data_IF_068122168785
#
_entry.id   IF_068122168785
#
_cell.length_a   1.000
_cell.length_b   1.000
_cell.length_c   1.000
_cell.angle_alpha   90.00
_cell.angle_beta   90.00
_cell.angle_gamma   90.00
#
_symmetry.space_group_name_H-M   'P 1'
#
loop_
_entity.id
_entity.type
_entity.pdbx_description
1 polymer ?
#
# COMPACT_ATOMS: atom_id res chain seq x y z
N UNK A 1 -0.32 57.53 -13.89
CA UNK A 1 0.49 57.34 -13.15
C UNK A 1 0.02 56.68 -12.24
N UNK A 2 -0.23 55.25 -11.41
CA UNK A 2 0.15 54.64 -10.65
C UNK A 2 -0.84 53.06 -10.77
N UNK A 3 -0.23 52.47 -10.76
CA UNK A 3 -0.42 50.62 -11.35
C UNK A 3 -0.19 49.96 -10.30
N UNK A 4 -1.36 49.42 -9.89
CA UNK A 4 -1.19 48.69 -7.95
C UNK A 4 -0.93 46.88 -8.36
N UNK A 5 0.67 46.47 -7.45
CA UNK A 5 0.81 45.26 -7.79
C UNK A 5 0.15 44.47 -7.01
N UNK A 6 -0.65 43.37 -7.51
CA UNK A 6 -1.25 42.35 -6.66
C UNK A 6 -0.11 41.26 -6.56
N UNK A 7 0.52 40.77 -5.01
CA UNK A 7 1.38 40.08 -4.54
C UNK A 7 0.62 39.41 -4.21
N UNK A 8 1.12 37.89 -5.13
CA UNK A 8 0.95 36.22 -5.59
C UNK A 8 1.49 36.15 -3.86
N UNK A 9 1.01 35.22 -2.97
CA UNK A 9 2.05 34.36 -1.47
C UNK A 9 2.42 33.47 -2.69
N UNK A 10 3.39 33.48 -2.15
CA UNK A 10 4.31 32.73 -2.34
C UNK A 10 4.38 31.00 -1.86
N UNK A 11 4.07 30.18 -2.53
CA UNK A 11 4.41 28.61 -2.66
C UNK A 11 5.00 27.91 -2.34
N UNK A 12 4.86 27.66 -0.76
CA UNK A 12 6.24 27.15 0.03
C UNK A 12 5.88 25.46 0.68
N UNK A 13 4.27 25.04 -0.28
CA UNK A 13 4.13 23.87 0.05
C UNK A 13 4.93 22.53 -1.10
N UNK A 14 4.93 23.66 -2.24
CA UNK A 14 5.51 22.84 -3.58
C UNK A 14 7.03 22.47 -3.23
N UNK A 15 7.67 23.49 -2.47
CA UNK A 15 9.25 23.70 -2.66
C UNK A 15 9.92 22.39 -1.75
N UNK A 16 9.07 22.68 -0.08
CA UNK A 16 9.04 21.36 0.69
C UNK A 16 8.74 19.47 0.08
N UNK A 17 7.59 20.04 -0.68
CA UNK A 17 7.30 18.50 -1.57
C UNK A 17 8.63 18.18 -1.87
N UNK A 18 9.09 18.48 -3.00
CA UNK A 18 9.91 18.20 -4.09
C UNK A 18 11.55 18.36 -3.47
N UNK A 19 12.14 18.90 -2.00
CA UNK A 19 12.89 19.18 -1.54
C UNK A 19 13.08 17.30 -0.70
N UNK A 20 11.82 16.80 -0.30
CA UNK A 20 11.66 15.84 0.67
C UNK A 20 11.61 14.33 -0.92
N UNK A 21 11.09 14.78 -1.89
CA UNK A 21 11.56 13.66 -2.80
C UNK A 21 12.66 13.79 -3.19
N UNK A 22 13.39 14.62 -3.38
CA UNK A 22 14.95 14.74 -3.59
C UNK A 22 16.12 14.47 -2.71
N UNK A 23 15.31 14.33 -1.59
CA UNK A 23 16.39 13.62 -0.20
C UNK A 23 15.84 12.34 -0.01
N UNK A 24 15.07 12.02 -0.28
CA UNK A 24 14.55 10.15 -0.57
C UNK A 24 15.24 9.57 -1.80
N UNK A 25 15.27 10.69 -2.66
CA UNK A 25 15.87 9.78 -4.12
C UNK A 25 17.60 9.76 -3.66
N UNK A 26 18.03 10.98 -3.12
CA UNK A 26 19.38 10.89 -2.78
C UNK A 26 20.32 9.79 -2.22
N UNK A 27 19.43 10.00 -1.17
CA UNK A 27 19.73 8.37 0.35
C UNK A 27 19.34 7.12 -0.10
N UNK A 28 18.25 7.08 -1.29
CA UNK A 28 18.03 5.57 -2.00
C UNK A 28 19.12 5.26 -2.86
N UNK A 29 19.45 5.95 -3.75
CA UNK A 29 21.08 5.88 -4.60
C UNK A 29 22.02 5.71 -4.06
N UNK A 30 22.23 6.27 -2.60
CA UNK A 30 23.77 5.92 -1.89
C UNK A 30 23.61 4.43 -1.62
N UNK A 31 22.21 4.27 -0.58
CA UNK A 31 21.80 3.01 -0.62
C UNK A 31 22.27 2.18 -1.20
N UNK A 32 21.60 2.26 -2.66
CA UNK A 32 21.89 0.84 -3.38
C UNK A 32 23.28 0.82 -3.84
N UNK A 33 24.39 2.12 -3.58
CA UNK A 33 25.78 2.11 -4.56
C UNK A 33 26.37 1.20 -3.41
N UNK A 34 26.21 1.62 -1.70
CA UNK A 34 26.59 0.83 -0.85
C UNK A 34 26.31 -0.84 -0.82
N UNK A 35 24.97 -1.12 -1.19
CA UNK A 35 24.60 -2.69 -1.12
C UNK A 35 25.29 -3.22 -2.42
N UNK A 36 25.26 -2.22 -3.85
CA UNK A 36 26.24 -3.10 -4.90
C UNK A 36 27.61 -3.52 -4.28
N UNK A 37 27.87 -2.67 -3.75
CA UNK A 37 29.36 -3.10 -2.76
C UNK A 37 29.41 -4.14 -1.91
N UNK A 38 28.44 -3.79 -1.43
CA UNK A 38 28.10 -4.86 -0.24
C UNK A 38 27.87 -6.21 -0.80
N UNK A 39 27.47 -6.50 -1.84
CA UNK A 39 26.79 -7.75 -2.72
C UNK A 39 28.01 -8.22 -3.38
N UNK A 40 28.95 -7.47 -4.05
CA UNK A 40 30.29 -7.87 -4.72
C UNK A 40 30.93 -8.34 -4.20
N UNK A 41 30.94 -7.60 -2.25
CA UNK A 41 31.66 -8.55 -1.83
C UNK A 41 30.90 -9.78 -0.70
N UNK A 42 29.59 -10.04 -0.93
CA UNK A 42 28.66 -10.95 -0.44
C UNK A 42 29.54 -12.07 -1.80
N UNK A 43 29.17 -11.84 -2.51
CA UNK A 43 29.48 -12.96 -4.13
C UNK A 43 31.18 -13.37 -3.92
N UNK A 44 31.92 -12.88 -3.87
CA UNK A 44 33.48 -12.89 -3.05
C UNK A 44 33.03 -14.01 -1.93
N UNK A 45 32.36 -14.08 -0.96
CA UNK A 45 32.35 -14.49 0.14
C UNK A 45 31.61 -15.75 0.17
N UNK A 46 31.23 -16.27 -1.21
CA UNK A 46 30.13 -17.62 -1.14
C UNK A 46 31.47 -18.44 -1.39
N UNK A 47 32.50 -18.06 -1.61
CA UNK A 47 33.94 -18.54 -2.42
C UNK A 47 34.94 -18.93 -1.00
N UNK A 48 34.43 -18.15 0.13
CA UNK A 48 35.31 -18.26 1.14
C UNK A 48 35.16 -18.45 2.26
N UNK A 49 33.72 -19.40 2.14
CA UNK A 49 32.97 -20.15 3.54
C UNK A 49 33.70 -21.93 3.71
N UNK A 50 35.32 -21.22 4.06
CA UNK A 50 35.53 -22.16 4.52
C UNK A 50 36.56 -21.42 5.61
N UNK A 51 35.30 -20.90 7.31
CA UNK A 51 36.80 -20.51 8.25
C UNK A 51 35.49 -19.73 9.19
N UNK A 52 35.29 -20.13 10.45
CA UNK A 52 34.84 -19.85 12.00
C UNK A 52 34.35 -18.74 12.08
N UNK A 53 33.19 -18.28 12.75
CA UNK A 53 32.30 -18.72 14.07
C UNK A 53 33.49 -18.16 14.97
N UNK A 54 32.43 -17.33 15.93
CA UNK A 54 32.29 -16.16 17.31
C UNK A 54 32.89 -15.10 16.77
N UNK A 55 32.49 -13.60 18.18
CA UNK A 55 31.45 -13.56 19.04
C UNK A 55 30.37 -12.59 19.35
N UNK A 56 29.98 -12.24 19.94
CA UNK A 56 29.15 -11.49 20.45
C UNK A 56 29.49 -10.25 20.68
N UNK A 57 28.36 -8.83 20.99
CA UNK A 57 27.91 -8.29 22.43
C UNK A 57 28.03 -6.29 22.20
N UNK A 58 27.22 -6.63 23.19
CA UNK A 58 25.86 -5.60 23.57
C UNK A 58 26.32 -4.19 23.82
N UNK A 59 25.23 -3.52 23.66
CA UNK A 59 25.22 -1.92 24.70
C UNK A 59 24.45 -1.26 24.78
N UNK A 60 23.43 -0.76 25.66
CA UNK A 60 22.73 0.03 26.05
C UNK A 60 23.10 1.56 26.80
N UNK A 61 22.06 2.80 26.51
CA UNK A 61 22.61 3.80 27.68
C UNK A 61 21.15 4.37 27.45
N UNK A 62 21.02 5.27 28.65
CA UNK A 62 19.55 5.42 28.88
C UNK A 62 19.47 7.44 28.99
N UNK A 63 18.33 7.89 29.52
CA UNK A 63 18.92 9.08 30.20
C UNK A 63 18.01 10.62 29.45
N UNK A 64 17.09 11.27 29.66
CA UNK A 64 16.50 11.79 31.26
C UNK A 64 15.79 12.93 30.71
N UNK A 65 14.97 13.60 31.95
CA UNK A 65 13.42 14.56 31.52
C UNK A 65 13.95 16.16 31.70
N UNK A 66 12.75 16.59 31.51
CA UNK A 66 12.57 18.22 32.05
C UNK A 66 11.37 18.89 31.65
N UNK A 67 10.26 18.97 32.56
CA UNK A 67 9.48 20.17 32.12
C UNK A 67 9.55 21.48 32.18
N UNK A 68 8.22 21.90 31.54
CA UNK A 68 7.13 22.94 32.08
C UNK A 68 6.05 23.99 31.02
N UNK A 69 5.43 24.36 31.74
CA UNK A 69 4.24 25.00 31.05
C UNK A 69 4.17 26.81 31.71
N UNK A 70 3.45 27.39 31.18
CA UNK A 70 2.39 28.49 31.96
C UNK A 70 1.07 28.55 30.93
N UNK A 71 0.06 28.72 31.77
CA UNK A 71 -1.46 29.24 31.11
C UNK A 71 -1.40 30.84 31.15
N UNK A 72 -2.45 31.60 30.50
CA UNK A 72 -3.05 32.92 30.54
C UNK A 72 -4.85 33.01 30.48
N UNK A 73 -4.50 33.73 31.17
CA UNK A 73 -6.50 34.62 31.98
C UNK A 73 -7.15 34.85 30.77
N UNK A 74 -8.52 35.02 30.58
CA UNK A 74 -9.53 35.52 30.14
C UNK A 74 -11.00 35.29 30.46
N UNK A 75 -10.95 36.20 31.29
CA UNK A 75 -12.32 36.57 31.87
C UNK A 75 -12.92 38.10 31.29
N UNK A 76 -13.82 38.64 30.27
CA UNK A 76 -13.88 39.69 30.71
C UNK A 76 -15.42 40.22 29.14
N UNK A 77 -15.17 39.20 28.35
CA UNK A 77 -15.91 39.31 27.33
C UNK A 77 -17.41 38.93 26.70
N UNK A 78 -17.79 37.90 27.42
CA UNK A 78 -18.62 36.77 27.65
C UNK A 78 -20.29 37.62 28.40
N UNK A 79 -20.11 38.56 29.29
CA UNK A 79 -21.38 38.66 29.93
C UNK A 79 -22.27 39.58 28.96
N UNK A 80 -21.84 40.53 27.90
CA UNK A 80 -22.34 41.41 26.97
C UNK A 80 -23.61 40.45 25.96
N UNK A 81 -22.74 39.32 25.74
CA UNK A 81 -23.01 38.40 24.66
C UNK A 81 -24.63 37.98 25.14
N UNK A 82 -24.48 37.36 26.32
CA UNK A 82 -25.58 36.60 26.96
C UNK A 82 -26.37 37.63 27.01
N UNK A 83 -26.39 38.48 27.82
CA UNK A 83 -27.88 39.54 27.62
C UNK A 83 -28.53 39.58 26.05
N UNK A 84 -28.04 39.40 25.29
CA UNK A 84 -28.75 39.64 23.81
C UNK A 84 -29.13 38.59 23.37
N UNK A 85 -28.43 37.28 23.48
CA UNK A 85 -29.01 35.93 23.06
C UNK A 85 -30.52 35.75 23.97
N UNK A 86 -30.43 36.16 24.88
CA UNK A 86 -31.49 35.49 25.78
C UNK A 86 -32.99 36.54 25.32
N UNK A 87 -32.66 37.89 25.10
CA UNK A 87 -34.91 38.01 24.40
C UNK A 87 -34.92 37.66 22.91
N UNK A 88 -33.89 37.49 22.31
CA UNK A 88 -34.19 36.49 20.68
C UNK A 88 -34.62 35.08 20.79
N UNK A 89 -34.00 34.39 22.43
CA UNK A 89 -35.17 32.87 22.81
C UNK A 89 -36.26 33.28 23.10
N UNK A 90 -36.56 34.18 24.01
CA UNK A 90 -37.87 34.33 24.54
C UNK A 90 -38.69 34.71 23.29
N UNK A 91 -38.65 35.24 22.08
CA UNK A 91 -39.48 35.01 20.94
C UNK A 91 -39.89 34.12 20.34
N UNK A 92 -38.68 33.21 20.12
CA UNK A 92 -38.82 31.82 19.44
C UNK A 92 -39.82 30.91 19.67
N UNK A 93 -39.87 30.68 21.81
CA UNK A 93 -40.38 29.71 22.76
C UNK A 93 -42.12 30.78 22.45
N UNK A 94 -42.21 31.23 22.68
CA UNK A 94 -43.70 32.61 22.62
C UNK A 94 -44.07 31.96 20.99
N UNK A 95 -43.82 31.86 19.71
CA UNK A 95 -43.68 31.72 18.35
C UNK A 95 -44.03 30.19 18.21
N UNK A 96 -43.67 29.36 18.53
CA UNK A 96 -43.33 27.82 19.13
C UNK A 96 -44.70 26.93 19.81
N UNK A 97 -45.33 28.11 20.56
CA UNK A 97 -46.39 27.90 21.67
C UNK A 97 -47.83 27.53 20.86
N UNK A 98 -47.62 28.46 20.13
CA UNK A 98 -49.21 28.24 18.93
C UNK A 98 -48.40 27.54 17.81
N UNK A 99 -48.11 27.10 17.62
CA UNK A 99 -47.73 25.58 16.42
C UNK A 99 -46.60 24.26 16.59
N UNK A 100 -47.65 23.95 16.42
CA UNK A 100 -46.99 22.25 16.45
C UNK A 100 -46.81 20.92 17.33
N UNK A 101 -47.97 20.18 17.87
CA UNK A 101 -47.50 19.28 18.84
C UNK A 101 -47.06 17.82 18.30
N UNK A 102 -45.41 17.65 17.76
CA UNK A 102 -45.38 17.02 16.77
C UNK A 102 -43.97 16.38 17.26
N UNK A 103 -43.48 16.64 18.72
CA UNK A 103 -41.97 16.17 18.84
C UNK A 103 -41.96 16.06 20.59
N UNK A 104 -41.75 14.75 20.70
CA UNK A 104 -41.87 13.84 21.74
C UNK A 104 -40.87 14.19 23.01
N UNK A 105 -39.51 14.37 22.12
CA UNK A 105 -38.54 14.83 23.02
C UNK A 105 -38.49 16.03 23.49
N UNK A 106 -39.52 16.81 22.63
CA UNK A 106 -39.72 18.87 23.40
C UNK A 106 -40.26 18.38 24.34
N UNK A 107 -41.46 17.32 24.13
CA UNK A 107 -42.80 17.31 25.11
C UNK A 107 -41.78 16.82 26.67
N UNK A 108 -40.97 16.06 26.62
CA UNK A 108 -40.27 15.53 27.45
C UNK A 108 -39.46 16.24 28.45
N UNK A 109 -39.15 17.78 27.67
CA UNK A 109 -38.13 18.65 27.86
C UNK A 109 -38.98 19.30 28.79
N UNK A 110 -40.21 19.79 27.92
CA UNK A 110 -40.88 20.77 28.67
C UNK A 110 -41.33 20.32 30.25
N UNK A 111 -41.69 18.94 30.21
CA UNK A 111 -42.10 18.27 31.88
C UNK A 111 -41.44 17.93 32.66
N UNK A 112 -39.87 17.92 32.13
CA UNK A 112 -38.99 18.21 33.21
C UNK A 112 -38.76 19.68 34.09
N UNK A 113 -38.62 20.41 32.79
CA UNK A 113 -38.46 21.86 33.16
C UNK A 113 -39.58 22.26 34.06
N UNK A 114 -40.93 22.12 33.89
CA UNK A 114 -41.95 22.71 34.81
C UNK A 114 -41.96 21.89 36.04
N UNK A 115 -41.41 21.01 36.67
CA UNK A 115 -41.24 20.50 37.46
C UNK A 115 -40.44 21.30 38.42
N UNK A 116 -39.38 22.12 37.75
CA UNK A 116 -38.19 22.90 38.46
C UNK A 116 -38.51 24.25 38.69
N UNK A 117 -39.56 24.68 38.04
CA UNK A 117 -39.94 25.73 38.33
C UNK A 117 -41.27 26.16 38.86
N UNK A 118 -42.06 24.88 39.09
CA UNK A 118 -43.64 24.90 40.24
C UNK A 118 -43.24 25.75 41.21
N UNK A 119 -42.09 26.34 42.21
CA UNK A 119 -42.26 26.94 42.98
C UNK A 119 -41.41 27.78 43.44
N UNK A 120 -41.10 28.64 42.25
CA UNK A 120 -40.20 29.48 42.01
C UNK A 120 -40.61 31.16 41.64
N UNK A 121 -40.53 32.11 42.13
CA UNK A 121 -41.04 33.32 41.67
C UNK A 121 -40.75 33.59 40.41
N UNK A 122 -41.40 34.65 39.57
CA UNK A 122 -41.70 34.49 38.07
C UNK A 122 -40.18 35.28 38.12
N UNK A 123 -39.51 35.96 38.35
CA UNK A 123 -38.01 36.44 38.20
C UNK A 123 -37.02 35.62 38.80
N UNK A 124 -37.01 34.81 39.07
CA UNK A 124 -35.50 33.35 39.62
C UNK A 124 -35.61 32.00 38.66
N UNK A 125 -37.36 31.90 37.78
CA UNK A 125 -37.25 31.20 36.93
C UNK A 125 -36.74 31.22 35.68
N UNK A 126 -36.50 32.81 35.17
CA UNK A 126 -35.83 33.12 34.26
C UNK A 126 -34.55 32.79 34.26
N UNK A 127 -33.91 32.98 35.55
CA UNK A 127 -32.18 32.75 35.79
C UNK A 127 -32.13 30.84 35.79
N UNK A 128 -33.16 30.14 36.49
CA UNK A 128 -33.07 28.74 36.17
C UNK A 128 -32.93 27.94 34.92
N UNK A 129 -33.77 28.45 34.22
CA UNK A 129 -34.42 28.13 32.50
C UNK A 129 -32.89 28.66 31.55
N UNK A 130 -32.30 29.67 31.77
CA UNK A 130 -31.06 30.16 31.17
C UNK A 130 -30.35 29.12 31.89
N UNK A 131 -29.46 29.19 32.89
CA UNK A 131 -28.34 27.74 33.43
C UNK A 131 -28.87 26.48 32.69
N UNK A 132 -29.70 26.60 33.04
CA UNK A 132 -30.16 25.03 32.66
C UNK A 132 -30.05 24.39 30.85
N UNK A 133 -30.27 25.72 30.21
CA UNK A 133 -30.33 25.82 28.85
C UNK A 133 -28.24 25.65 28.58
N UNK A 134 -27.61 26.57 29.71
CA UNK A 134 -26.26 26.45 29.29
C UNK A 134 -25.55 25.35 29.77
N UNK A 135 -26.14 24.60 31.25
CA UNK A 135 -25.37 23.62 31.15
C UNK A 135 -25.79 22.27 30.11
N UNK A 136 -26.99 22.56 29.29
CA UNK A 136 -27.07 21.11 28.34
C UNK A 136 -26.32 21.32 26.89
N UNK A 137 -25.90 22.79 26.57
CA UNK A 137 -25.09 23.32 25.56
C UNK A 137 -23.83 22.97 26.15
N UNK A 138 -22.89 23.22 27.17
CA UNK A 138 -21.93 22.53 27.40
C UNK A 138 -21.46 21.47 27.75
N UNK A 139 -22.64 20.44 28.19
CA UNK A 139 -22.66 19.10 28.54
C UNK A 139 -22.75 18.46 26.80
N UNK A 140 -23.49 18.69 26.25
CA UNK A 140 -23.31 18.55 24.46
C UNK A 140 -21.73 18.96 23.77
N UNK A 141 -21.68 19.78 24.37
CA UNK A 141 -19.95 20.22 24.06
C UNK A 141 -19.04 18.94 24.34
N UNK A 142 -19.16 18.93 25.76
CA UNK A 142 -18.24 17.84 26.14
C UNK A 142 -18.32 16.91 25.86
N UNK A 143 -19.48 16.15 25.24
CA UNK A 143 -19.98 14.90 25.02
C UNK A 143 -19.24 14.70 23.69
N UNK A 144 -18.92 15.85 22.63
CA UNK A 144 -18.58 15.65 21.45
C UNK A 144 -17.04 15.33 21.42
N UNK A 145 -16.44 16.36 22.69
CA UNK A 145 -15.26 16.68 23.15
C UNK A 145 -14.56 15.37 23.20
N UNK A 146 -15.35 14.65 23.99
CA UNK A 146 -15.29 12.98 24.53
C UNK A 146 -15.39 12.03 23.40
N UNK A 147 -16.08 12.09 22.48
CA UNK A 147 -16.24 11.53 21.35
C UNK A 147 -15.61 11.55 20.66
N UNK A 148 -14.93 12.69 19.98
CA UNK A 148 -13.76 13.25 19.42
C UNK A 148 -12.53 12.52 19.99
N UNK A 149 -12.11 12.71 21.24
CA UNK A 149 -10.99 12.25 21.74
C UNK A 149 -10.90 10.95 21.86
N UNK A 150 -11.87 10.28 22.10
CA UNK A 150 -12.08 8.60 22.05
C UNK A 150 -11.75 8.39 20.11
N UNK A 151 -12.18 8.72 19.61
CA UNK A 151 -12.02 8.64 17.96
C UNK A 151 -10.66 8.52 17.90
N UNK A 152 -9.77 9.79 18.32
CA UNK A 152 -8.62 10.02 17.96
C UNK A 152 -8.05 9.10 18.91
N UNK A 153 -7.88 8.46 19.68
CA UNK A 153 -7.39 7.07 20.28
C UNK A 153 -6.82 6.07 19.73
N UNK A 154 -8.83 6.06 19.66
CA UNK A 154 -8.55 4.45 18.54
C UNK A 154 -8.48 4.57 17.24
N UNK A 155 -8.15 6.15 16.56
CA UNK A 155 -7.46 6.15 15.54
C UNK A 155 -5.70 6.12 15.53
N UNK A 156 -5.42 6.67 17.27
CA UNK A 156 -3.58 6.62 17.19
C UNK A 156 -3.69 4.89 17.17
N UNK A 157 -4.36 4.08 18.17
CA UNK A 157 -4.27 2.76 18.86
C UNK A 157 -4.28 1.69 17.35
N UNK A 158 -5.32 2.18 16.53
CA UNK A 158 -4.80 1.82 14.74
C UNK A 158 -3.60 1.44 14.32
N UNK A 159 -3.52 3.06 14.19
CA UNK A 159 -1.95 2.94 13.27
C UNK A 159 -0.52 2.90 14.15
N UNK A 160 -0.74 2.31 15.50
CA UNK A 160 0.42 1.80 16.28
C UNK A 160 0.30 0.32 15.92
N UNK A 161 -0.69 -0.41 15.81
CA UNK A 161 -1.01 -1.68 15.95
C UNK A 161 -0.53 -2.02 14.04
N UNK A 162 -1.01 -0.69 13.62
CA UNK A 162 -0.87 -1.21 11.70
C UNK A 162 0.57 -1.30 11.66
N UNK A 163 1.53 -0.24 12.44
CA UNK A 163 2.80 -0.05 12.37
C UNK A 163 3.47 -1.26 12.57
N UNK A 164 3.04 -2.09 14.07
CA UNK A 164 3.63 -2.86 14.58
C UNK A 164 3.14 -4.35 13.19
N UNK A 165 2.71 -4.49 13.03
CA UNK A 165 1.91 -5.60 11.73
C UNK A 165 2.76 -5.34 10.73
N UNK A 166 2.98 -4.04 10.28
CA UNK A 166 3.72 -4.45 9.29
C UNK A 166 5.41 -4.42 9.25
N UNK A 167 5.67 -3.56 10.57
CA UNK A 167 7.20 -4.39 11.02
C UNK A 167 7.81 -6.01 10.89
N UNK A 168 6.48 -6.57 11.36
CA UNK A 168 6.72 -8.06 12.00
C UNK A 168 6.62 -8.50 10.38
N UNK A 169 6.02 -8.04 9.27
CA UNK A 169 5.90 -8.39 7.67
C UNK A 169 6.90 -7.79 7.60
N UNK A 170 7.71 -6.82 7.63
CA UNK A 170 8.90 -6.91 7.11
C UNK A 170 10.13 -7.61 7.86
N UNK A 171 10.02 -7.99 8.77
CA UNK A 171 10.83 -9.22 9.44
C UNK A 171 10.65 -10.06 8.67
N UNK A 172 9.70 -10.77 8.44
CA UNK A 172 8.97 -12.33 8.07
C UNK A 172 8.97 -12.39 6.26
N UNK A 173 9.63 -11.00 5.44
CA UNK A 173 9.27 -10.94 4.37
C UNK A 173 10.70 -11.37 3.37
N UNK A 174 10.46 -12.29 2.65
CA UNK A 174 11.09 -13.57 2.02
C UNK A 174 11.95 -12.74 0.72
N UNK A 175 11.43 -11.37 0.31
CA UNK A 175 11.93 -11.16 -1.09
C UNK A 175 12.68 -9.45 -0.69
N UNK A 176 12.42 -8.94 0.47
CA UNK A 176 13.02 -7.84 0.68
C UNK A 176 14.68 -8.13 0.63
N UNK A 177 15.22 -7.37 0.20
CA UNK A 177 16.64 -7.53 0.22
C UNK A 177 17.72 -7.03 1.54
N UNK A 178 16.76 -6.28 1.96
CA UNK A 178 17.14 -5.27 3.22
C UNK A 178 17.40 -6.68 4.22
N UNK A 179 16.12 -7.28 4.37
CA UNK A 179 16.46 -8.75 5.46
C UNK A 179 17.09 -9.71 5.09
N UNK A 180 18.38 -9.81 4.70
CA UNK A 180 19.52 -11.10 4.60
C UNK A 180 19.48 -12.00 4.84
N UNK A 181 18.71 -12.21 6.60
CA UNK A 181 18.69 -13.49 7.03
C UNK A 181 17.26 -14.01 6.83
N UNK A 182 16.25 -13.34 5.73
CA UNK A 182 15.21 -14.17 5.31
C UNK A 182 15.18 -14.17 4.29
N UNK A 183 16.17 -12.97 3.09
CA UNK A 183 16.15 -13.41 1.79
C UNK A 183 16.62 -14.89 1.36
N UNK A 184 15.57 -15.58 0.69
CA UNK A 184 15.89 -16.49 0.73
C UNK A 184 16.58 -16.71 -0.95
N UNK A 185 17.17 -17.51 -1.09
CA UNK A 185 17.18 -18.07 -3.07
C UNK A 185 18.13 -16.74 -3.61
N UNK A 186 19.44 -16.19 -2.58
CA UNK A 186 20.05 -15.88 -3.03
C UNK A 186 21.26 -15.72 -4.34
N UNK A 187 21.14 -17.11 -4.06
CA UNK A 187 21.83 -17.91 -5.27
C UNK A 187 21.04 -18.21 -6.47
N UNK A 188 20.03 -17.48 -6.70
CA UNK A 188 19.03 -17.61 -7.85
C UNK A 188 18.89 -16.06 -8.39
N UNK A 189 19.37 -15.18 -8.00
CA UNK A 189 19.57 -13.39 -8.55
C UNK A 189 20.66 -13.39 -9.32
N UNK A 190 19.70 -13.01 -10.66
CA UNK A 190 20.66 -12.44 -12.17
C UNK A 190 21.38 -11.35 -11.82
N UNK A 191 20.50 -10.51 -11.97
CA UNK A 191 20.56 -9.47 -12.06
C UNK A 191 19.76 -8.04 -10.96
N UNK A 192 21.17 -7.06 -10.51
CA UNK A 192 20.25 -6.12 -10.05
C UNK A 192 20.07 -5.17 -11.01
N UNK A 193 18.89 -3.73 -10.40
CA UNK A 193 18.70 -2.25 -11.19
C UNK A 193 19.26 -1.58 -9.60
N UNK A 194 18.89 -0.46 -9.69
CA UNK A 194 18.91 0.70 -8.18
C UNK A 194 18.40 0.14 -7.35
N UNK A 195 16.39 -0.12 -7.73
CA UNK A 195 15.22 -0.69 -6.32
C UNK A 195 15.07 -1.92 -6.86
N UNK A 196 15.44 -2.70 -7.61
CA UNK A 196 14.72 -3.90 -8.24
C UNK A 196 15.61 -4.81 -8.66
N UNK A 197 15.51 -6.18 -8.97
CA UNK A 197 16.23 -7.48 -8.95
C UNK A 197 15.64 -8.27 -9.93
N UNK A 198 16.22 -9.02 -10.54
CA UNK A 198 15.84 -9.73 -11.58
C UNK A 198 16.19 -11.58 -10.40
N UNK A 199 15.28 -12.42 -10.68
CA UNK A 199 15.51 -13.80 -9.78
C UNK A 199 14.49 -14.89 -10.64
N UNK A 200 15.11 -16.01 -10.30
CA UNK A 200 14.82 -17.16 -10.65
C UNK A 200 13.69 -18.05 -9.96
N UNK A 201 12.44 -18.30 -10.32
CA UNK A 201 11.54 -19.28 -10.09
C UNK A 201 12.36 -20.41 -9.28
N UNK A 202 12.35 -20.86 -8.02
CA UNK A 202 12.65 -22.11 -7.87
C UNK A 202 11.80 -23.45 -7.78
N UNK A 203 10.73 -22.97 -7.12
CA UNK A 203 9.42 -24.38 -6.60
C UNK A 203 8.54 -24.28 -7.86
N UNK A 204 7.55 -24.47 -8.56
CA UNK A 204 7.01 -24.34 -9.27
C UNK A 204 6.94 -24.12 -10.32
N UNK A 205 7.99 -24.35 -11.03
CA UNK A 205 9.14 -23.50 -12.41
C UNK A 205 7.94 -23.86 -13.68
N UNK A 206 7.30 -22.78 -14.28
CA UNK A 206 6.34 -23.88 -15.24
C UNK A 206 6.91 -23.79 -16.72
N UNK A 207 8.09 -22.95 -16.86
CA UNK A 207 8.73 -23.65 -18.03
C UNK A 207 10.34 -22.87 -17.48
N UNK A 208 11.34 -23.56 -18.47
CA UNK A 208 13.02 -23.00 -18.43
C UNK A 208 12.99 -22.01 -19.02
N UNK A 209 13.77 -21.16 -17.94
CA UNK A 209 13.52 -19.47 -17.65
C UNK A 209 12.34 -18.64 -16.77
N UNK A 210 11.80 -19.73 -16.40
CA UNK A 210 11.06 -18.70 -15.66
C UNK A 210 11.37 -17.85 -14.04
N UNK A 211 11.19 -17.13 -14.57
CA UNK A 211 11.69 -15.52 -13.47
C UNK A 211 10.57 -14.47 -13.21
N UNK A 212 11.37 -13.80 -12.19
CA UNK A 212 10.42 -13.04 -11.73
C UNK A 212 11.15 -11.63 -11.46
N UNK A 213 10.61 -10.58 -11.47
CA UNK A 213 10.78 -9.19 -11.10
C UNK A 213 10.38 -8.62 -9.83
N UNK A 214 11.57 -8.16 -8.88
CA UNK A 214 10.79 -7.89 -7.23
C UNK A 214 11.80 -6.55 -6.95
N UNK A 215 10.83 -5.63 -6.25
CA UNK A 215 11.52 -4.56 -5.62
C UNK A 215 12.88 -4.66 -4.50
N UNK A 216 13.50 -4.61 -4.66
CA UNK A 216 14.63 -4.65 -2.95
C UNK A 216 14.33 -4.13 -1.61
N UNK A 217 13.08 -2.86 -2.05
CA UNK A 217 12.67 -2.80 -0.80
C UNK A 217 10.90 -3.34 -0.88
N UNK A 218 10.17 -3.16 0.32
CA UNK A 218 8.97 -3.73 0.25
C UNK A 218 8.24 -2.85 -0.12
N UNK A 219 7.22 -3.16 -1.43
CA UNK A 219 6.45 -3.04 -2.18
C UNK A 219 5.26 -3.91 -2.08
N UNK A 220 4.03 -4.01 -2.15
CA UNK A 220 2.64 -4.66 -2.12
C UNK A 220 2.39 -4.66 -3.82
N UNK A 221 2.57 -3.18 -4.24
CA UNK A 221 1.59 -3.10 -5.75
C UNK A 221 2.75 -2.55 -6.60
N UNK A 222 3.01 -2.73 -7.82
CA UNK A 222 3.38 -2.36 -9.00
C UNK A 222 2.69 -0.39 -9.70
N UNK A 223 1.77 -0.26 -9.25
CA UNK A 223 1.01 0.43 -8.98
C UNK A 223 0.89 1.49 -7.90
N UNK A 224 1.97 1.49 -6.78
CA UNK A 224 2.25 2.46 -5.64
C UNK A 224 3.78 3.11 -5.75
N UNK A 225 4.26 2.10 -6.59
CA UNK A 225 6.08 2.44 -7.38
C UNK A 225 5.86 3.61 -7.65
N UNK A 226 7.26 4.52 -7.30
CA UNK A 226 7.66 5.45 -8.30
C UNK A 226 7.90 5.65 -9.40
N UNK A 227 8.16 6.35 -10.49
CA UNK A 227 8.14 6.30 -11.98
C UNK A 227 9.40 5.49 -12.28
N UNK A 228 10.59 5.93 -11.26
CA UNK A 228 11.86 5.36 -11.53
C UNK A 228 11.77 4.14 -11.34
N UNK A 229 11.65 3.17 -10.39
CA UNK A 229 11.15 1.74 -9.77
C UNK A 229 10.61 1.45 -11.24
N UNK A 230 9.49 1.72 -11.42
CA UNK A 230 8.73 1.03 -12.84
C UNK A 230 9.05 0.84 -13.76
N UNK A 231 10.10 2.11 -14.21
CA UNK A 231 10.60 1.84 -15.33
C UNK A 231 12.00 0.86 -15.24
N UNK A 232 12.87 0.75 -14.19
CA UNK A 232 13.70 -0.37 -14.28
C UNK A 232 12.71 -1.86 -14.14
N UNK A 233 11.54 -2.17 -13.45
CA UNK A 233 10.52 -3.13 -14.25
C UNK A 233 10.16 -3.09 -15.67
N UNK A 234 10.09 -2.23 -16.07
CA UNK A 234 10.24 -1.85 -17.79
C UNK A 234 10.88 -2.41 -18.45
N UNK A 235 12.53 -1.92 -18.10
CA UNK A 235 13.24 -2.18 -18.63
C UNK A 235 13.55 -3.65 -18.89
N UNK A 236 13.64 -4.77 -17.58
CA UNK A 236 13.63 -5.50 -17.08
C UNK A 236 13.22 -6.35 -18.01
N UNK A 237 11.53 -6.26 -18.02
CA UNK A 237 10.19 -7.16 -19.32
C UNK A 237 10.70 -6.78 -20.94
N UNK A 238 11.23 -5.25 -20.82
CA UNK A 238 11.80 -5.22 -22.14
C UNK A 238 13.15 -6.19 -22.14
N UNK A 239 13.99 -6.36 -21.71
CA UNK A 239 15.27 -7.29 -21.98
C UNK A 239 14.43 -8.79 -21.91
N UNK A 240 13.75 -9.40 -21.03
CA UNK A 240 13.24 -10.80 -21.12
C UNK A 240 12.65 -11.23 -21.75
N UNK A 241 12.00 -10.00 -22.64
CA UNK A 241 10.84 -9.95 -24.15
C UNK A 241 11.84 -10.60 -25.31
N UNK A 242 12.92 -9.63 -25.28
CA UNK A 242 14.13 -9.68 -26.34
C UNK A 242 14.88 -10.48 -26.40
N UNK A 243 15.56 -11.28 -25.26
CA UNK A 243 16.57 -11.96 -24.82
C UNK A 243 15.58 -13.48 -25.11
N UNK A 244 13.66 -13.74 -25.13
CA UNK A 244 13.53 -15.06 -25.24
C UNK A 244 13.28 -14.83 -26.72
N UNK A 245 12.60 -13.85 -27.13
CA UNK A 245 12.15 -13.77 -28.19
C UNK A 245 13.63 -14.25 -29.39
N UNK A 246 14.56 -13.41 -29.07
CA UNK A 246 15.95 -13.79 -30.15
C UNK A 246 16.10 -14.70 -30.24
N UNK A 247 16.58 -15.02 -29.20
CA UNK A 247 17.74 -16.42 -28.32
C UNK A 247 17.04 -18.23 -28.71
N UNK A 248 15.32 -17.90 -27.99
CA UNK A 248 14.72 -19.25 -28.20
C UNK A 248 13.55 -19.11 -29.13
N UNK A 249 13.21 -18.42 -29.84
CA UNK A 249 12.09 -17.95 -30.31
C UNK A 249 10.54 -18.28 -29.53
N UNK A 250 10.86 -17.72 -28.38
CA UNK A 250 9.45 -17.82 -27.34
C UNK A 250 9.29 -16.39 -26.88
N UNK A 251 7.65 -16.40 -26.50
CA UNK A 251 7.22 -15.23 -26.25
C UNK A 251 7.11 -15.83 -24.78
N UNK A 252 6.80 -14.32 -24.03
CA UNK A 252 6.71 -13.85 -22.38
C UNK A 252 5.59 -13.36 -22.31
N UNK A 253 4.79 -14.33 -21.73
CA UNK A 253 3.88 -14.12 -20.55
C UNK A 253 4.32 -13.16 -19.20
N UNK A 254 4.13 -11.73 -18.82
CA UNK A 254 4.07 -11.30 -17.42
C UNK A 254 3.23 -11.12 -16.47
N UNK A 255 2.64 -11.58 -15.38
CA UNK A 255 1.58 -10.98 -14.95
C UNK A 255 2.10 -10.97 -12.90
N UNK A 256 1.17 -10.24 -12.50
CA UNK A 256 1.28 -10.02 -10.93
C UNK A 256 0.44 -10.15 -10.34
N UNK A 257 0.22 -10.46 -8.95
CA UNK A 257 -1.29 -10.36 -8.51
C UNK A 257 -1.28 -9.61 -7.26
N UNK A 258 -2.20 -8.76 -7.20
CA UNK A 258 -1.63 -7.66 -6.01
C UNK A 258 -2.99 -7.49 -5.08
N UNK A 259 -2.40 -8.62 -3.40
CA UNK A 259 -3.79 -8.50 -2.67
C UNK A 259 -3.18 -7.80 -1.56
N UNK A 260 -4.04 -7.96 -0.54
CA UNK A 260 -3.70 -7.20 1.16
C UNK A 260 -3.15 -6.19 1.39
N UNK A 261 -2.98 -5.43 0.73
CA UNK A 261 -2.88 -3.81 0.32
C UNK A 261 -2.91 -3.10 1.75
N UNK A 262 -3.96 -3.50 2.53
CA UNK A 262 -4.27 -3.22 4.45
C UNK A 262 -3.13 -3.27 5.06
N UNK A 263 -2.96 -4.79 5.00
CA UNK A 263 -1.88 -5.35 5.74
C UNK A 263 -0.67 -5.28 5.25
N UNK A 264 -0.69 -5.06 4.17
CA UNK A 264 0.83 -5.39 2.77
C UNK A 264 1.80 -6.14 3.33
N UNK A 265 0.65 -7.37 3.52
CA UNK A 265 1.41 -8.92 3.73
C UNK A 265 2.41 -9.42 2.66
N UNK A 266 2.19 -9.04 1.14
CA UNK A 266 2.52 -9.41 0.64
C UNK A 266 3.79 -8.44 -0.67
N UNK A 267 4.88 -9.29 -0.71
CA UNK A 267 5.72 -8.53 -1.74
C UNK A 267 5.36 -8.38 -3.00
N UNK A 268 6.03 -7.75 -3.70
CA UNK A 268 5.82 -7.29 -5.48
C UNK A 268 6.48 -8.19 -5.87
N UNK A 269 5.71 -9.40 -7.03
CA UNK A 269 6.50 -10.29 -7.70
C UNK A 269 5.53 -10.36 -9.07
N UNK A 270 6.54 -9.35 -9.98
CA UNK A 270 6.09 -9.64 -11.41
C UNK A 270 6.63 -11.00 -12.00
N UNK A 271 6.06 -12.04 -12.09
CA UNK A 271 6.60 -13.52 -12.83
C UNK A 271 6.51 -13.06 -14.06
N UNK A 272 7.39 -13.82 -14.63
CA UNK A 272 7.96 -13.59 -16.52
C UNK A 272 7.97 -15.59 -16.42
N UNK A 273 7.00 -15.82 -17.52
CA UNK A 273 6.74 -17.09 -17.99
C UNK A 273 7.21 -17.23 -19.25
N UNK A 274 8.10 -17.87 -20.04
CA UNK A 274 8.57 -18.36 -21.37
C UNK A 274 7.46 -19.33 -21.85
N UNK A 275 6.98 -18.63 -23.04
CA UNK A 275 6.12 -20.39 -23.79
C UNK A 275 6.49 -19.92 -24.90
N UNK A 276 6.12 -21.17 -25.54
CA UNK A 276 6.28 -21.21 -27.10
C UNK A 276 5.10 -20.41 -28.14
N UNK A 277 5.38 -20.26 -29.08
CA UNK A 277 4.71 -19.39 -29.91
C UNK A 277 2.87 -19.31 -29.87
N UNK A 278 2.99 -20.53 -29.88
CA UNK A 278 1.66 -21.86 -30.07
C UNK A 278 0.94 -21.55 -28.71
N UNK A 279 1.44 -21.82 -27.64
CA UNK A 279 0.80 -21.85 -26.35
C UNK A 279 0.84 -20.39 -25.93
N UNK A 280 1.76 -19.36 -26.23
CA UNK A 280 1.31 -18.25 -26.24
C UNK A 280 0.37 -17.19 -26.55
N UNK A 281 0.04 -17.87 -27.78
CA UNK A 281 -0.97 -17.36 -29.32
C UNK A 281 -3.22 -18.04 -28.50
N UNK A 282 -2.35 -18.89 -27.32
CA UNK A 282 -4.05 -19.33 -26.70
C UNK A 282 -4.21 -18.69 -25.47
N UNK A 283 -3.27 -18.35 -24.98
CA UNK A 283 -2.96 -17.48 -23.38
C UNK A 283 -4.33 -16.35 -23.21
N UNK A 284 -4.32 -15.30 -24.26
CA UNK A 284 -5.44 -14.29 -24.36
C UNK A 284 -6.82 -15.04 -24.01
N UNK A 285 -6.98 -15.63 -24.42
CA UNK A 285 -8.37 -16.59 -24.87
C UNK A 285 -8.58 -17.14 -23.60
N UNK A 286 -7.44 -17.88 -22.63
CA UNK A 286 -7.43 -18.40 -21.66
C UNK A 286 -8.16 -17.36 -20.44
N UNK A 287 -6.80 -16.55 -20.24
CA UNK A 287 -7.15 -15.69 -19.24
C UNK A 287 -8.33 -14.91 -19.30
N UNK A 288 -8.37 -14.17 -20.75
CA UNK A 288 -9.99 -13.81 -20.34
C UNK A 288 -11.36 -14.58 -20.04
N UNK A 289 -11.19 -15.83 -20.38
CA UNK A 289 -12.09 -16.85 -20.03
C UNK A 289 -12.47 -17.22 -18.51
N UNK A 290 -10.90 -17.56 -18.09
CA UNK A 290 -10.53 -17.56 -16.29
C UNK A 290 -11.22 -16.45 -15.70
N UNK A 291 -10.45 -15.44 -16.00
CA UNK A 291 -11.09 -13.83 -15.66
C UNK A 291 -12.43 -13.63 -15.06
N UNK A 292 -13.47 -14.00 -16.63
CA UNK A 292 -14.82 -13.83 -16.74
C UNK A 292 -15.16 -14.66 -15.81
N UNK A 293 -15.08 -16.45 -15.88
CA UNK A 293 -15.23 -17.18 -14.48
C UNK A 293 -14.72 -16.69 -13.12
N UNK A 294 -13.68 -16.38 -12.84
CA UNK A 294 -13.59 -16.19 -11.59
C UNK A 294 -14.20 -14.95 -10.79
N UNK A 295 -14.39 -15.35 -9.47
CA UNK A 295 -15.70 -14.28 -8.44
C UNK A 295 -17.40 -14.87 -9.10
N UNK A 296 -17.90 -14.01 -8.45
CA UNK A 296 -19.28 -14.08 -8.24
C UNK A 296 -19.44 -12.87 -9.43
N UNK A 297 -20.89 -13.74 -9.83
CA UNK A 297 -21.29 -12.81 -11.71
C UNK A 297 -21.49 -11.31 -10.95
N UNK A 298 -21.89 -11.25 -9.86
CA UNK A 298 -22.64 -9.84 -9.53
C UNK A 298 -21.14 -8.90 -8.77
N UNK A 299 -20.53 -8.61 -10.00
CA UNK A 299 -19.02 -7.75 -9.38
C UNK A 299 -19.68 -5.95 -9.54
N UNK A 300 -19.54 -5.16 -8.71
CA UNK A 300 -19.58 -3.64 -9.06
C UNK A 300 -19.08 -3.18 -10.26
N UNK A 301 -17.57 -3.78 -10.39
CA UNK A 301 -16.77 -3.46 -11.10
C UNK A 301 -16.51 -4.34 -12.64
N UNK A 302 -16.38 -3.72 -13.46
CA UNK A 302 -15.71 -4.57 -14.75
C UNK A 302 -14.74 -5.68 -14.71
N UNK A 303 -15.45 -6.85 -14.94
CA UNK A 303 -14.67 -7.80 -14.39
C UNK A 303 -13.26 -7.86 -15.35
N UNK A 304 -12.91 -7.77 -16.45
CA UNK A 304 -11.64 -7.49 -17.54
C UNK A 304 -11.83 -6.13 -18.07
N UNK A 305 -10.41 -5.49 -17.86
CA UNK A 305 -9.85 -4.38 -18.11
C UNK A 305 -8.70 -4.57 -19.01
N UNK A 306 -9.15 -4.51 -20.46
CA UNK A 306 -7.80 -4.29 -21.75
C UNK A 306 -6.91 -3.33 -21.39
N UNK A 307 -5.71 -3.61 -21.80
CA UNK A 307 -4.25 -2.96 -20.69
C UNK A 307 -3.64 -2.60 -22.47
N UNK A 308 -2.81 -1.75 -22.67
CA UNK A 308 -2.14 -1.85 -23.39
C UNK A 308 -0.52 -1.31 -23.44
N UNK A 309 0.45 -1.93 -24.32
CA UNK A 309 1.87 -1.87 -24.15
C UNK A 309 2.40 -2.08 -22.89
N UNK A 310 3.56 -1.59 -22.59
CA UNK A 310 4.48 -1.53 -21.31
C UNK A 310 3.63 -0.93 -20.12
N UNK A 311 3.22 0.22 -20.46
CA UNK A 311 2.92 1.22 -19.24
C UNK A 311 1.12 1.04 -18.87
N UNK A 312 0.59 0.02 -19.33
CA UNK A 312 -0.86 0.00 -19.68
C UNK A 312 -1.71 -0.24 -18.78
N UNK A 313 -1.08 -0.32 -17.35
CA UNK A 313 -1.73 -0.65 -15.88
C UNK A 313 -2.40 0.34 -15.64
N UNK A 314 -0.75 1.14 -15.11
CA UNK A 314 -0.82 2.66 -14.77
C UNK A 314 -1.97 3.44 -15.19
N UNK A 315 -2.23 3.25 -16.51
CA UNK A 315 -3.43 4.42 -16.93
C UNK A 315 -4.68 3.90 -16.55
N UNK A 316 -4.73 2.95 -16.51
CA UNK A 316 -6.40 1.96 -16.08
C UNK A 316 -6.99 1.68 -15.02
N UNK A 317 -6.19 1.69 -13.76
CA UNK A 317 -6.22 1.19 -12.94
C UNK A 317 -5.79 2.91 -11.55
N UNK A 318 -6.77 3.38 -10.25
CA UNK A 318 -6.31 3.81 -9.81
C UNK A 318 -5.08 3.30 -8.57
N UNK A 319 -4.81 4.06 -7.84
CA UNK A 319 -3.97 3.24 -6.56
C UNK A 319 -5.16 2.59 -5.26
N UNK A 320 -4.17 1.55 -4.92
CA UNK A 320 -4.73 0.93 -3.65
C UNK A 320 -6.24 0.04 -3.79
N UNK A 321 -6.13 -0.45 -5.20
CA UNK A 321 -7.43 -1.31 -5.38
C UNK A 321 -6.36 -2.75 -5.65
N UNK A 322 -6.62 -3.99 -4.85
CA UNK A 322 -6.20 -5.63 -5.38
C UNK A 322 -6.63 -5.43 -6.43
N UNK A 323 -5.64 -6.21 -7.16
CA UNK A 323 -5.99 -6.11 -8.80
C UNK A 323 -5.08 -7.36 -8.84
N UNK A 324 -5.57 -8.59 -10.35
CA UNK A 324 -5.01 -9.05 -10.96
C UNK A 324 -4.39 -8.62 -12.11
N UNK A 325 -3.24 -8.51 -12.50
CA UNK A 325 -2.98 -8.23 -14.10
C UNK A 325 -1.96 -8.70 -14.93
N UNK A 326 -2.37 -9.54 -16.22
CA UNK A 326 -1.40 -10.53 -16.82
C UNK A 326 -1.13 -9.65 -18.25
N UNK A 327 0.18 -9.59 -18.73
CA UNK A 327 0.30 -8.83 -20.10
C UNK A 327 1.24 -10.19 -21.15
N UNK A 328 0.80 -9.71 -22.26
CA UNK A 328 1.23 -10.72 -23.28
C UNK A 328 2.13 -10.05 -24.09
N UNK A 329 3.81 -10.65 -23.95
CA UNK A 329 4.34 -9.65 -24.45
C UNK A 329 4.60 -8.29 -24.64
N UNK A 330 4.82 -7.46 -25.61
CA UNK A 330 4.59 -6.15 -26.12
C UNK A 330 3.55 -5.26 -26.03
N UNK A 331 2.36 -6.14 -26.69
CA UNK A 331 1.08 -5.90 -27.33
C UNK A 331 0.12 -5.14 -26.26
N UNK A 332 0.47 -5.67 -25.09
CA UNK A 332 -1.08 -5.43 -23.79
C UNK A 332 -1.56 -6.55 -23.30
N UNK A 333 -2.22 -6.89 -22.46
CA UNK A 333 -2.92 -7.48 -21.51
C UNK A 333 -3.99 -7.50 -21.26
N UNK A 334 -4.19 -7.56 -20.12
CA UNK A 334 -6.12 -8.11 -19.10
C UNK A 334 -5.20 -7.49 -17.45
N UNK A 335 -6.42 -6.83 -16.68
CA UNK A 335 -6.66 -6.00 -15.48
C UNK A 335 -8.13 -6.62 -15.16
N UNK A 336 -7.82 -7.22 -13.86
CA UNK A 336 -8.77 -7.81 -12.88
C UNK A 336 -9.03 -6.82 -11.82
N UNK A 337 -10.14 -6.19 -11.22
CA UNK A 337 -10.03 -5.81 -10.23
C UNK A 337 -10.68 -7.05 -9.23
N UNK A 338 -9.38 -7.23 -7.99
CA UNK A 338 -10.10 -8.42 -6.98
C UNK A 338 -11.36 -7.54 -6.17
N UNK A 339 -12.17 -8.24 -6.17
CA UNK A 339 -13.02 -7.63 -5.25
C UNK A 339 -13.29 -8.83 -3.75
N UNK A 340 -13.26 -9.89 -3.79
CA UNK A 340 -12.83 -10.77 -2.61
C UNK A 340 -11.59 -11.56 -2.53
N UNK A 341 -10.80 -11.00 -1.98
CA UNK A 341 -9.45 -11.05 -1.48
C UNK A 341 -9.19 -12.36 -0.65
N UNK A 342 -9.97 -13.01 -0.34
CA UNK A 342 -10.42 -14.52 0.38
C UNK A 342 -10.46 -15.50 -0.43
N UNK A 343 -11.47 -15.28 -0.90
CA UNK A 343 -12.00 -16.11 -2.32
C UNK A 343 -10.62 -16.36 -3.93
N UNK A 344 -9.80 -15.46 -3.79
CA UNK A 344 -9.45 -15.41 -5.24
C UNK A 344 -7.93 -16.04 -5.13
N UNK A 345 -7.52 -16.63 -5.85
CA UNK A 345 -6.67 -17.42 -5.89
C UNK A 345 -5.03 -16.99 -5.78
N UNK A 346 -4.31 -17.20 -4.72
CA UNK A 346 -2.66 -16.34 -4.78
C UNK A 346 -1.98 -16.61 -6.04
N UNK A 347 -2.25 -17.82 -6.57
CA UNK A 347 -1.47 -18.51 -8.12
C UNK A 347 -2.40 -18.70 -9.08
N UNK A 348 -3.35 -18.05 -8.96
CA UNK A 348 -3.95 -17.43 -10.06
C UNK A 348 -3.33 -17.59 -11.72
N UNK A 349 -2.76 -16.86 -11.77
CA UNK A 349 -1.41 -16.49 -13.18
C UNK A 349 -0.88 -18.13 -13.39
N UNK A 350 -0.54 -18.66 -12.72
CA UNK A 350 -0.26 -19.90 -12.47
C UNK A 350 -1.10 -20.73 -12.78
N UNK A 351 -2.17 -20.99 -12.28
CA UNK A 351 -2.82 -22.04 -12.85
C UNK A 351 -3.63 -21.77 -14.43
N UNK A 352 -3.89 -20.77 -14.71
CA UNK A 352 -4.41 -20.54 -16.01
C UNK A 352 -3.36 -20.70 -16.96
N UNK A 353 -2.20 -20.65 -16.74
CA UNK A 353 -0.16 -21.01 -17.24
C UNK A 353 -0.61 -22.48 -17.30
N UNK A 354 -0.62 -23.16 -16.52
CA UNK A 354 -0.66 -24.22 -16.40
C UNK A 354 -1.54 -25.31 -17.32
N UNK A 355 -3.11 -24.78 -16.93
CA UNK A 355 -4.14 -24.90 -18.39
C UNK A 355 -4.28 -25.03 -19.53
N UNK A 356 -3.30 -23.88 -20.09
CA UNK A 356 -2.49 -23.77 -20.92
C UNK A 356 -1.34 -24.78 -21.69
N UNK A 357 -0.85 -24.89 -20.58
CA UNK A 357 0.49 -26.14 -21.32
C UNK A 357 -0.30 -27.37 -20.46
N UNK A 358 -1.42 -27.64 -20.14
CA UNK A 358 -2.17 -28.81 -19.99
C UNK A 358 -1.02 -29.59 -18.86
N UNK A 359 -0.65 -28.92 -17.85
CA UNK A 359 -0.25 -29.76 -16.97
C UNK A 359 -1.20 -29.25 -15.55
N UNK A 360 -0.66 -30.55 -14.61
CA UNK A 360 -1.17 -29.91 -13.32
C UNK A 360 -0.97 -28.37 -12.70
N UNK A 361 -2.04 -27.77 -11.88
CA UNK A 361 -1.60 -26.64 -11.32
C UNK A 361 -0.65 -26.77 -10.16
N UNK A 362 0.62 -25.62 -9.86
CA UNK A 362 1.26 -25.89 -9.11
C UNK A 362 1.07 -25.99 -7.29
N UNK A 363 -0.52 -25.82 -7.42
CA UNK A 363 -1.28 -25.83 -6.07
C UNK A 363 -1.47 -27.57 -5.88
N UNK A 364 -1.37 -28.37 -6.93
CA UNK A 364 -1.42 -29.82 -6.48
C UNK A 364 -0.46 -30.26 -5.48
N UNK A 365 -1.09 -31.38 -4.31
CA UNK A 365 0.06 -31.45 -3.66
C UNK A 365 1.64 -32.51 -3.80
N UNK A 366 1.88 -32.19 -5.17
CA UNK A 366 2.75 -32.91 -6.18
C UNK A 366 3.61 -32.09 -6.08
N UNK A 367 3.41 -30.23 -6.58
CA UNK A 367 4.50 -29.59 -6.62
C UNK A 367 5.72 -29.02 -5.18
N UNK A 368 4.88 -29.70 -4.26
CA UNK A 368 5.93 -29.10 -3.12
C UNK A 368 6.88 -30.06 -2.59
N UNK A 369 6.53 -31.47 -3.36
CA UNK A 369 8.09 -32.16 -3.35
C UNK A 369 9.34 -32.06 -4.70
N UNK A 370 9.00 -31.58 -5.17
CA UNK A 370 9.97 -31.71 -6.24
C UNK A 370 11.02 -29.98 -6.48
N UNK A 371 11.68 -29.76 -5.06
CA UNK A 371 12.76 -28.46 -5.01
C UNK A 371 13.90 -28.83 -5.85
N UNK A 372 14.18 -28.11 -6.56
CA UNK A 372 15.81 -28.17 -7.35
C UNK A 372 16.76 -28.53 -6.39
N UNK A 373 17.77 -29.11 -6.46
CA UNK A 373 18.89 -29.45 -5.70
C UNK A 373 19.93 -28.02 -6.22
N UNK A 374 20.63 -27.92 -4.94
CA UNK A 374 21.65 -26.72 -5.33
C UNK A 374 22.29 -26.92 -6.77
N UNK A 375 22.37 -27.56 -7.33
CA UNK A 375 23.57 -27.98 -8.79
C UNK A 375 22.58 -27.90 -9.53
N UNK A 376 21.39 -28.05 -9.52
CA UNK A 376 20.42 -28.10 -10.95
C UNK A 376 19.79 -26.62 -10.88
N UNK A 377 20.17 -26.42 -9.07
CA UNK A 377 19.96 -24.17 -9.37
C UNK A 377 20.60 -23.73 -10.31
N UNK A 378 21.99 -23.94 -9.98
CA UNK A 378 22.91 -23.48 -10.49
C UNK A 378 23.46 -23.51 -11.81
N UNK A 379 22.83 -25.06 -12.52
CA UNK A 379 22.85 -25.29 -14.03
C UNK A 379 22.03 -23.88 -14.89
N UNK A 380 20.48 -24.08 -13.61
CA UNK A 380 19.61 -23.24 -14.34
C UNK A 380 20.25 -21.76 -14.29
N UNK A 381 20.85 -21.41 -13.55
CA UNK A 381 21.73 -19.97 -13.57
C UNK A 381 22.15 -19.81 -14.36
N UNK A 382 23.60 -20.96 -14.59
CA UNK A 382 24.18 -20.36 -15.44
C UNK A 382 23.62 -20.29 -16.73
N UNK A 383 22.70 -21.29 -17.35
CA UNK A 383 22.24 -21.05 -18.56
C UNK A 383 21.25 -20.13 -18.97
N UNK A 384 20.66 -19.00 -17.64
CA UNK A 384 19.61 -18.44 -18.00
C UNK A 384 21.07 -16.76 -18.12
N UNK A 385 22.18 -16.74 -17.08
CA UNK A 385 23.17 -15.43 -17.26
C UNK A 385 23.83 -15.45 -18.66
N UNK A 386 24.45 -16.71 -19.18
CA UNK A 386 24.43 -17.22 -20.67
C UNK A 386 24.05 -16.63 -21.63
N UNK A 387 22.82 -16.39 -21.81
CA UNK A 387 21.50 -15.79 -22.90
C UNK A 387 21.03 -14.44 -21.93
N UNK A 388 20.89 -14.05 -20.94
CA UNK A 388 20.88 -12.78 -20.58
C UNK A 388 21.44 -11.52 -20.78
N UNK A 389 22.79 -12.43 -20.44
CA UNK A 389 23.66 -11.12 -20.80
C UNK A 389 23.99 -10.01 -21.53
N UNK A 390 23.85 -10.17 -23.04
CA UNK A 390 23.75 -9.33 -24.05
C UNK A 390 22.65 -7.97 -23.87
N UNK A 391 21.19 -8.84 -22.84
CA UNK A 391 20.37 -8.08 -23.29
C UNK A 391 20.22 -6.94 -21.54
N UNK A 392 21.69 -7.28 -20.79
CA UNK A 392 21.55 -7.02 -19.55
C UNK A 392 21.61 -5.80 -18.87
N UNK A 393 20.60 -4.59 -19.26
CA UNK A 393 20.46 -3.09 -19.37
C UNK A 393 21.35 -2.75 -17.75
N UNK A 394 21.51 -3.37 -16.52
CA UNK A 394 21.80 -3.10 -15.44
C UNK A 394 23.22 -2.66 -15.77
N UNK A 395 24.13 -3.67 -16.62
CA UNK A 395 25.37 -3.17 -16.37
C UNK A 395 25.98 -1.62 -17.33
N UNK A 396 24.70 -0.93 -17.57
CA UNK A 396 25.04 0.39 -18.50
C UNK A 396 24.31 1.50 -16.51
N UNK A 397 24.20 0.78 -15.42
CA UNK A 397 23.92 1.21 -14.22
C UNK A 397 25.46 1.73 -13.32
N UNK A 398 26.83 1.62 -14.27
CA UNK A 398 27.76 1.84 -12.88
C UNK A 398 27.64 3.23 -13.36
#
# INVERSE_FOLDING_TARGET
MQATKFHKPQDKSLKEKNMKTNTEEKDNKSVAEALRSRLNSATVRVSDTVNLVDTKDNQVVQGTDGENNPETQEEDSRTTKHKRLNEELYRMLREERVGSGSNEELLARFSSQEKRIRNIDDSEAEDVVAESYYQEETDKGKHKSKQRKQLDKNSFASRVLHNESFERTLENCRFCFENLARFQLKHLVVAFGNFTYLSLVRDGSLAQGHCFISTTTHHVSSRQLSEEIFEEIVNFKKSLYQMFFEKEGKEVIFFETCKDLQRQRQHLVVECVPLSRADASECPAFFKKAILECESEWSDNKKLIETEGWRGLRRRIPENFPYFYVQFGSSGGYCHIIEDERSFPWNFGRQVISGVLKMDPPSSRVAQTSSYSMEQDMERLKWFLTRFEPYDWTRLLD
#
